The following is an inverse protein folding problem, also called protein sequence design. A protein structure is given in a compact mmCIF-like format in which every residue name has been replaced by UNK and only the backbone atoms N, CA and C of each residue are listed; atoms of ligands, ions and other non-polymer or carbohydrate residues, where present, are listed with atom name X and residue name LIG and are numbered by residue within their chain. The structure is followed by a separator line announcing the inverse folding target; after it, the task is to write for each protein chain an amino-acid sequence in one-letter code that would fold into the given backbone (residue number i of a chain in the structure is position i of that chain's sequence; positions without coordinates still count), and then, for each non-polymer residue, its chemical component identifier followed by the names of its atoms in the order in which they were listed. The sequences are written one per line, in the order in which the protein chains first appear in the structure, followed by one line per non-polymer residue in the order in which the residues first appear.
data_IF_102297933488
#
_entry.id   IF_102297933488
#
_cell.length_a   1.000
_cell.length_b   1.000
_cell.length_c   1.000
_cell.angle_alpha   90.00
_cell.angle_beta   90.00
_cell.angle_gamma   90.00
#
_symmetry.space_group_name_H-M   'P 1'
#
loop_
_entity.id
_entity.type
_entity.pdbx_description
1 polymer ?
#
# COMPACT_ATOMS: atom_id res chain seq x y z
N UNK A 1 -3.16 -6.64 -9.29
CA UNK A 1 -2.08 -7.49 -8.57
C UNK A 1 -1.00 -7.10 -9.08
N UNK A 2 -0.37 -7.19 -7.90
CA UNK A 2 1.13 -6.24 -7.41
C UNK A 2 1.54 -5.93 -9.01
N UNK A 3 1.23 -4.35 -9.63
CA UNK A 3 1.71 -3.80 -10.53
C UNK A 3 3.05 -4.09 -10.90
N UNK A 4 3.97 -4.06 -10.14
CA UNK A 4 5.23 -3.13 -10.24
C UNK A 4 6.15 -4.73 -9.70
N UNK A 5 6.02 -5.80 -9.39
CA UNK A 5 6.70 -6.86 -8.55
C UNK A 5 7.49 -7.48 -9.75
N UNK A 6 7.36 -7.38 -10.90
CA UNK A 6 7.95 -7.35 -12.10
C UNK A 6 8.81 -6.94 -12.66
N UNK A 7 9.32 -5.87 -12.31
CA UNK A 7 9.52 -4.63 -13.04
C UNK A 7 11.07 -4.88 -12.28
N UNK A 8 12.32 -3.82 -13.52
CA UNK A 8 12.94 -3.43 -12.88
C UNK A 8 12.96 -2.33 -12.03
N UNK A 9 13.92 -1.57 -11.35
CA UNK A 9 13.51 -0.75 -10.28
C UNK A 9 13.36 0.82 -10.74
N UNK A 10 13.94 0.70 -11.98
CA UNK A 10 13.88 2.41 -12.92
C UNK A 10 12.51 2.28 -13.52
N UNK A 11 11.94 1.11 -13.68
CA UNK A 11 10.24 1.05 -14.69
C UNK A 11 9.04 0.86 -13.23
N UNK A 12 9.31 1.23 -11.94
CA UNK A 12 8.51 0.79 -11.04
C UNK A 12 7.96 1.88 -10.62
N UNK A 13 8.74 3.70 -10.60
CA UNK A 13 8.60 5.34 -10.68
C UNK A 13 7.85 5.18 -11.81
N UNK A 14 7.72 4.69 -12.79
CA UNK A 14 6.77 5.33 -14.27
C UNK A 14 5.74 4.72 -14.11
N UNK A 15 5.15 3.50 -13.78
CA UNK A 15 3.89 2.97 -13.10
C UNK A 15 3.55 3.51 -12.22
N UNK A 16 4.36 3.88 -11.07
CA UNK A 16 3.74 4.71 -10.14
C UNK A 16 2.95 5.95 -10.47
N UNK A 17 4.19 6.27 -10.90
CA UNK A 17 3.11 7.68 -11.92
C UNK A 17 2.08 7.46 -12.33
N UNK A 18 1.69 6.98 -13.50
CA UNK A 18 0.79 6.08 -14.04
C UNK A 18 -0.57 6.30 -13.19
N UNK A 19 -0.39 5.17 -12.11
CA UNK A 19 -1.19 5.08 -10.93
C UNK A 19 -1.59 6.49 -10.12
N UNK A 20 -1.18 7.01 -9.59
CA UNK A 20 -1.04 8.39 -9.24
C UNK A 20 -2.09 9.39 -9.90
N UNK A 21 -1.65 9.41 -11.41
CA UNK A 21 -2.75 9.95 -11.74
C UNK A 21 -4.51 9.81 -12.52
N UNK A 22 -4.02 8.23 -12.38
CA UNK A 22 -5.30 7.36 -12.56
C UNK A 22 -6.29 7.69 -10.78
N UNK A 23 -5.50 7.76 -9.99
CA UNK A 23 -6.43 8.07 -8.87
C UNK A 23 -6.61 9.48 -8.39
N UNK A 24 -5.68 10.16 -9.40
CA UNK A 24 -6.06 12.08 -9.30
C UNK A 24 -7.39 12.10 -10.28
N UNK A 25 -7.58 11.27 -11.41
CA UNK A 25 -8.58 11.39 -12.00
C UNK A 25 -10.38 10.81 -11.43
N UNK A 26 -9.80 10.46 -9.94
CA UNK A 26 -10.96 10.08 -9.35
C UNK A 26 -11.56 8.66 -9.90
N UNK A 27 -10.66 7.55 -10.25
CA UNK A 27 -11.10 6.49 -10.91
C UNK A 27 -10.92 5.74 -9.60
N UNK A 28 -11.83 4.35 -9.27
CA UNK A 28 -12.20 3.68 -8.32
C UNK A 28 -11.09 2.86 -8.40
N UNK A 29 -10.17 2.27 -7.48
CA UNK A 29 -8.91 1.34 -7.63
C UNK A 29 -8.83 0.38 -6.38
N UNK A 30 -8.32 -1.23 -6.89
CA UNK A 30 -8.08 -2.08 -5.87
C UNK A 30 -6.40 -1.98 -6.14
N UNK A 31 -5.46 -1.57 -5.25
CA UNK A 31 -4.37 -2.19 -5.61
C UNK A 31 -3.78 -3.20 -4.54
N UNK A 32 -2.83 -4.20 -4.70
CA UNK A 32 -2.09 -4.96 -4.19
C UNK A 32 -0.53 -4.73 -4.01
N UNK A 33 -0.56 -4.23 -3.22
CA UNK A 33 1.08 -3.66 -3.40
C UNK A 33 1.82 -3.99 -2.21
N UNK A 34 3.48 -4.04 -2.56
CA UNK A 34 4.56 -3.88 -1.33
C UNK A 34 4.97 -2.66 -1.05
N UNK A 35 4.70 -1.72 -1.66
CA UNK A 35 5.40 -0.15 -2.13
C UNK A 35 4.29 0.46 -1.04
N UNK A 36 4.90 0.51 0.30
CA UNK A 36 4.46 1.41 1.02
C UNK A 36 4.04 2.77 1.03
N UNK A 37 4.98 3.29 0.68
CA UNK A 37 5.06 4.91 0.46
C UNK A 37 4.05 5.30 -0.91
N UNK A 38 4.08 4.39 -1.87
CA UNK A 38 2.88 4.57 -2.54
C UNK A 38 1.43 4.78 -2.24
N UNK A 39 1.58 3.55 -1.28
CA UNK A 39 0.02 3.33 -0.68
C UNK A 39 -0.35 4.07 0.03
N UNK A 40 0.68 5.29 0.92
CA UNK A 40 0.24 6.26 2.28
C UNK A 40 -0.30 7.13 1.26
N UNK A 41 0.64 7.94 -0.17
CA UNK A 41 0.51 8.85 -0.85
C UNK A 41 -0.81 8.70 -1.81
N UNK A 42 -1.66 7.63 -1.91
CA UNK A 42 -2.69 7.18 -3.08
C UNK A 42 -4.28 6.77 -2.38
N UNK A 43 -3.74 5.72 -1.44
CA UNK A 43 -5.03 5.07 -0.92
C UNK A 43 -6.01 6.33 -0.12
N UNK A 44 -7.14 5.34 -0.27
CA UNK A 44 -8.07 6.67 0.81
C UNK A 44 -8.29 5.61 2.29
N UNK A 45 -7.88 4.55 2.04
CA UNK A 45 -8.39 2.76 2.37
C UNK A 45 -7.00 1.87 2.45
N UNK A 46 -6.77 1.09 3.66
CA UNK A 46 -5.43 0.59 3.43
C UNK A 46 -6.21 -0.76 4.33
N UNK A 47 -6.16 -1.93 3.69
CA UNK A 47 -6.00 -2.95 4.21
C UNK A 47 -4.83 -4.11 4.74
N UNK A 48 -4.49 -4.12 5.60
CA UNK A 48 -3.45 -5.16 6.12
C UNK A 48 -4.30 -6.68 6.38
N UNK A 49 -4.04 -7.32 5.39
CA UNK A 49 -3.75 -8.76 5.63
C UNK A 49 -3.25 -9.89 5.77
N UNK A 50 -3.29 -11.25 6.88
CA UNK A 50 -2.53 -11.97 6.94
C UNK A 50 -3.12 -13.22 7.36
N UNK A 51 -2.82 -14.39 6.73
CA UNK A 51 -3.20 -15.61 7.30
C UNK A 51 -5.06 -16.12 6.71
N UNK A 52 -4.79 -14.90 5.08
CA UNK A 52 -6.11 -15.13 4.58
C UNK A 52 -7.67 -14.20 5.27
N UNK A 53 -7.16 -13.16 5.94
CA UNK A 53 -8.18 -12.70 6.62
C UNK A 53 -7.89 -11.03 6.80
N UNK A 54 -8.20 -10.06 6.81
CA UNK A 54 -8.55 -8.42 7.08
C UNK A 54 -8.20 -8.66 8.54
N UNK A 55 -7.14 -8.64 9.03
CA UNK A 55 -6.39 -8.51 10.56
C UNK A 55 -6.63 -7.05 10.67
N UNK A 56 -6.26 -5.42 9.64
CA UNK A 56 -6.53 -4.44 10.34
C UNK A 56 -6.72 -3.53 9.13
N UNK A 57 -7.85 -3.06 8.95
CA UNK A 57 -8.33 -2.04 7.99
C UNK A 57 -8.26 -0.24 8.57
N UNK A 58 -7.97 0.80 7.62
CA UNK A 58 -8.62 2.28 7.98
C UNK A 58 -7.64 2.92 6.91
N UNK A 59 -7.56 4.40 7.68
CA UNK A 59 -7.03 5.72 6.91
C UNK A 59 -5.54 5.05 6.78
N UNK A 60 -4.63 5.25 5.45
CA UNK A 60 -3.17 5.06 5.77
C UNK A 60 -2.42 5.76 6.82
N UNK A 61 -2.46 6.80 7.01
CA UNK A 61 -2.28 7.73 8.16
C UNK A 61 -2.18 6.45 9.74
N UNK A 62 -3.59 5.95 10.07
CA UNK A 62 -3.82 5.06 10.93
C UNK A 62 -2.61 3.87 10.88
N UNK A 63 -3.05 3.32 9.98
CA UNK A 63 -2.22 1.90 9.49
C UNK A 63 -0.44 2.29 9.55
N UNK A 64 0.03 3.31 8.99
CA UNK A 64 0.88 3.29 8.75
C UNK A 64 1.80 3.86 10.48
N UNK A 65 1.25 5.05 10.27
CA UNK A 65 1.84 5.48 11.69
C UNK A 65 1.49 5.38 13.21
N UNK A 66 0.19 4.86 13.18
CA UNK A 66 -0.43 4.47 14.48
C UNK A 66 -0.90 3.04 14.50
N UNK A 67 -0.48 1.97 13.89
CA UNK A 67 -1.39 0.59 13.70
C UNK A 67 -1.39 0.07 15.03
N UNK A 68 -2.98 -0.39 15.67
CA UNK A 68 -3.30 -1.16 16.32
C UNK A 68 -3.04 -2.32 16.27
N UNK A 69 -2.95 -3.24 15.66
CA UNK A 69 -2.51 -4.75 15.65
C UNK A 69 -1.25 -4.84 15.80
N UNK A 70 -0.66 -5.66 16.88
CA UNK A 70 0.07 -5.94 16.91
C UNK A 70 0.98 -6.96 16.08
N UNK A 71 0.04 -7.43 14.67
CA UNK A 71 0.73 -7.99 13.71
C UNK A 71 1.04 -6.95 12.76
N UNK A 72 0.07 -6.06 12.20
CA UNK A 72 0.15 -5.41 11.57
C UNK A 72 1.86 -4.63 11.95
N UNK A 73 1.94 -4.20 13.28
CA UNK A 73 3.32 -3.69 13.84
C UNK A 73 4.32 -4.37 13.49
N UNK A 74 4.59 -5.43 13.53
CA UNK A 74 5.66 -6.81 13.25
C UNK A 74 5.57 -6.56 11.55
N UNK A 75 4.96 -6.33 11.05
CA UNK A 75 4.91 -6.40 9.23
C UNK A 75 5.47 -5.13 9.26
N UNK A 76 4.63 -3.83 9.41
CA UNK A 76 5.61 -2.25 8.75
C UNK A 76 6.74 -2.33 9.68
N UNK A 77 7.12 -2.57 10.87
CA UNK A 77 8.68 -2.55 11.21
C UNK A 77 9.60 -3.44 10.39
N UNK A 78 9.56 -4.47 9.60
CA UNK A 78 10.67 -5.20 8.81
C UNK A 78 10.45 -4.36 7.35
N UNK A 79 9.18 -3.82 6.81
CA UNK A 79 9.73 -2.97 5.76
C UNK A 79 9.53 -1.69 5.39
N UNK A 80 9.69 -0.88 6.62
CA UNK A 80 9.93 0.53 7.00
C UNK A 80 11.07 0.54 7.64
N UNK A 81 11.97 -0.15 7.92
CA UNK A 81 13.10 -0.41 8.53
C UNK A 81 14.40 0.44 7.76
#
# INVERSE_FOLDING_TARGET
DEATSALDPELVDEVNLVMKQLAAEHMTMLIVTHEMRFAEEVADEVLFMDGGVVVEQGPPAEIFRNPRQERTRAFLRKYLA
#
